data_IF_965863201488
#
_entry.id   IF_965863201488
#
_cell.length_a   1.000
_cell.length_b   1.000
_cell.length_c   1.000
_cell.angle_alpha   90.00
_cell.angle_beta   90.00
_cell.angle_gamma   90.00
#
_symmetry.space_group_name_H-M   'P 1'
#
loop_
_entity.id
_entity.type
_entity.pdbx_description
1 polymer ?
#
# COMPACT_ATOMS: atom_id res chain seq x y z
N UNK A 1 -1.01 15.92 -1.48
CA UNK A 1 -0.94 17.16 -0.86
C UNK A 1 -0.25 17.53 0.09
N UNK A 2 -0.56 18.41 1.32
CA UNK A 2 0.77 18.70 2.15
C UNK A 2 1.20 17.65 2.78
N UNK A 3 -0.02 17.05 3.59
CA UNK A 3 0.88 15.25 4.35
C UNK A 3 1.58 14.59 3.13
N UNK A 4 1.35 14.39 2.12
CA UNK A 4 2.53 14.30 1.56
C UNK A 4 3.92 14.68 1.04
N UNK A 5 3.60 15.98 1.18
CA UNK A 5 4.48 17.07 0.71
C UNK A 5 5.58 16.95 2.37
N UNK A 6 4.57 16.94 3.39
CA UNK A 6 5.42 16.90 4.98
C UNK A 6 6.21 15.68 5.29
N UNK A 7 5.42 14.81 4.42
CA UNK A 7 6.90 13.12 4.58
C UNK A 7 7.87 13.20 3.81
N UNK A 8 7.94 13.98 2.78
CA UNK A 8 8.90 14.01 1.81
C UNK A 8 9.75 15.01 2.39
N UNK A 9 9.58 16.22 2.98
CA UNK A 9 10.23 16.87 3.95
C UNK A 9 10.86 16.54 4.64
N UNK A 10 10.16 15.67 5.63
CA UNK A 10 10.84 14.99 6.95
C UNK A 10 11.89 13.80 6.58
N UNK A 11 11.35 13.14 5.23
CA UNK A 11 12.20 12.16 4.77
C UNK A 11 13.39 12.86 4.05
N UNK A 12 13.86 13.47 3.36
CA UNK A 12 14.73 14.43 2.36
C UNK A 12 15.62 14.93 3.58
N UNK A 13 15.25 15.83 4.70
CA UNK A 13 16.20 15.66 6.05
C UNK A 13 17.18 14.83 7.30
N UNK A 14 16.24 13.70 6.38
CA UNK A 14 17.17 12.90 7.48
C UNK A 14 18.25 12.18 6.77
N UNK A 15 19.62 11.75 8.32
CA UNK A 15 20.89 11.52 8.37
C UNK A 15 20.73 10.17 7.63
N UNK A 16 21.55 10.15 6.43
CA UNK A 16 21.68 8.42 5.91
C UNK A 16 22.00 7.31 6.69
N UNK A 17 22.65 7.58 7.74
CA UNK A 17 22.36 6.36 9.13
C UNK A 17 21.55 6.18 9.59
N UNK A 18 20.63 7.15 10.05
CA UNK A 18 19.37 6.78 10.77
C UNK A 18 18.07 6.47 9.40
N UNK A 19 17.99 6.77 8.28
CA UNK A 19 17.80 6.05 7.17
C UNK A 19 17.72 4.40 7.45
N UNK A 20 19.48 4.12 7.34
CA UNK A 20 19.85 2.60 7.32
C UNK A 20 19.36 2.02 8.41
N UNK A 21 19.12 2.45 9.98
CA UNK A 21 18.82 1.93 10.61
C UNK A 21 17.37 1.77 10.94
N UNK A 22 16.46 2.60 10.34
CA UNK A 22 14.70 2.51 9.97
C UNK A 22 14.30 1.40 9.24
N UNK A 23 15.15 1.51 8.14
CA UNK A 23 15.30 0.55 6.63
C UNK A 23 15.64 -0.83 7.41
N UNK A 24 16.42 -0.95 8.26
CA UNK A 24 16.99 -2.12 9.03
C UNK A 24 15.92 -3.01 9.79
N UNK A 25 15.37 -1.85 10.72
CA UNK A 25 13.93 -2.21 11.66
C UNK A 25 13.24 -3.37 10.64
N UNK A 26 12.71 -2.28 9.57
CA UNK A 26 11.52 -2.71 8.73
C UNK A 26 11.78 -4.00 8.22
N UNK A 27 13.01 -4.29 7.36
CA UNK A 27 13.63 -5.29 7.15
C UNK A 27 13.72 -6.46 8.18
N UNK A 28 13.90 -6.68 9.22
CA UNK A 28 13.97 -7.29 10.53
C UNK A 28 12.27 -7.95 10.75
N UNK A 29 11.31 -6.89 10.44
CA UNK A 29 10.35 -6.87 10.65
C UNK A 29 9.84 -7.63 9.61
N UNK A 30 9.84 -7.78 8.59
CA UNK A 30 9.57 -8.51 7.20
C UNK A 30 10.47 -9.60 7.45
N UNK A 31 11.52 -10.23 7.61
CA UNK A 31 11.78 -11.27 7.76
C UNK A 31 11.04 -12.06 9.14
N UNK A 32 10.74 -11.70 10.00
CA UNK A 32 9.80 -12.02 11.13
C UNK A 32 8.48 -12.53 10.54
N UNK A 33 7.93 -11.81 9.88
CA UNK A 33 6.39 -11.95 9.10
C UNK A 33 6.34 -13.16 8.01
N UNK A 34 8.06 -13.25 7.57
CA UNK A 34 7.71 -14.28 6.59
C UNK A 34 7.86 -15.75 7.23
N UNK A 35 8.63 -15.44 8.36
CA UNK A 35 8.72 -16.95 9.05
C UNK A 35 7.61 -17.24 10.33
N UNK A 36 6.77 -16.30 10.26
CA UNK A 36 5.50 -16.25 10.86
C UNK A 36 4.33 -17.08 10.42
N UNK A 37 3.28 -17.95 11.03
CA UNK A 37 2.88 -18.45 10.38
C UNK A 37 1.04 -18.35 10.84
N UNK A 38 1.56 -16.70 10.86
CA UNK A 38 -0.23 -15.56 11.24
C UNK A 38 -0.87 -15.67 10.15
N UNK A 39 -2.17 -16.25 10.21
CA UNK A 39 -3.26 -16.20 8.53
C UNK A 39 -3.07 -14.60 8.61
N UNK A 40 -3.64 -14.13 7.27
CA UNK A 40 -3.88 -12.71 7.40
C UNK A 40 -5.44 -12.78 7.06
N UNK A 41 -6.21 -11.69 7.66
CA UNK A 41 -7.95 -11.67 7.66
C UNK A 41 -8.23 -10.58 6.53
N UNK A 42 -9.58 -10.20 6.60
CA UNK A 42 -10.12 -9.49 5.82
C UNK A 42 -9.65 -7.89 5.96
N UNK A 43 -8.99 -6.90 5.27
CA UNK A 43 -8.02 -6.04 6.02
C UNK A 43 -9.33 -4.79 6.74
N UNK A 44 -10.35 -4.77 6.07
CA UNK A 44 -11.89 -4.19 6.50
C UNK A 44 -12.28 -4.42 7.73
N UNK A 45 -12.06 -5.90 8.51
CA UNK A 45 -12.26 -6.24 9.84
C UNK A 45 -11.25 -6.79 10.53
N UNK A 46 -10.00 -5.73 10.56
CA UNK A 46 -9.05 -6.29 11.54
C UNK A 46 -9.35 -5.61 12.83
N UNK A 47 -9.27 -7.24 13.45
CA UNK A 47 -8.96 -6.23 15.43
C UNK A 47 -8.01 -5.93 15.87
N UNK A 48 -7.82 -5.25 17.12
CA UNK A 48 -6.60 -4.78 17.62
C UNK A 48 -6.30 -5.52 17.90
N UNK A 49 -4.92 -6.51 18.06
CA UNK A 49 -3.93 -7.39 18.75
C UNK A 49 -3.10 -5.94 19.42
N UNK A 50 -3.95 -6.04 21.10
CA UNK A 50 -2.61 -5.08 21.62
C UNK A 50 -1.41 -4.90 21.45
N UNK A 51 -0.66 -5.89 21.84
CA UNK A 51 0.88 -5.73 22.34
C UNK A 51 1.52 -5.67 21.54
N UNK A 52 1.41 -6.06 20.39
CA UNK A 52 1.85 -6.35 18.81
C UNK A 52 2.12 -4.81 18.12
N UNK A 53 0.53 -4.14 18.23
CA UNK A 53 0.76 -3.40 17.35
C UNK A 53 1.35 -1.92 18.03
N UNK A 54 1.89 -2.05 19.36
CA UNK A 54 2.71 -1.06 19.74
C UNK A 54 3.84 -0.78 19.32
N UNK A 55 4.79 -2.32 18.98
CA UNK A 55 6.02 -3.09 17.90
C UNK A 55 5.55 -2.13 16.77
N UNK A 56 4.76 -2.69 15.99
CA UNK A 56 4.10 -3.00 14.79
C UNK A 56 4.38 -0.76 14.24
N UNK A 57 3.62 0.04 15.21
CA UNK A 57 3.25 1.14 15.14
C UNK A 57 4.45 2.29 15.02
N UNK A 58 5.68 1.54 15.59
CA UNK A 58 7.09 2.40 16.00
C UNK A 58 7.83 1.84 14.33
N UNK A 59 7.52 0.84 13.60
CA UNK A 59 8.13 0.85 12.50
C UNK A 59 8.06 1.61 11.70
N UNK A 60 8.70 2.61 10.68
CA UNK A 60 8.85 3.65 9.44
C UNK A 60 7.97 4.45 10.02
N UNK A 61 8.02 4.81 11.50
CA UNK A 61 7.13 6.15 12.01
C UNK A 61 8.09 6.88 12.15
N UNK A 62 8.61 7.89 11.33
CA UNK A 62 9.79 9.20 11.33
C UNK A 62 9.03 10.69 11.90
N UNK A 63 7.88 10.71 12.34
CA UNK A 63 7.83 11.84 12.59
C UNK A 63 6.22 12.07 13.44
N UNK A 64 5.79 10.62 13.66
CA UNK A 64 4.90 10.37 14.68
C UNK A 64 3.74 10.47 13.91
N UNK A 65 3.44 10.65 12.46
CA UNK A 65 2.23 10.92 11.80
C UNK A 65 1.39 9.29 11.42
N UNK A 66 2.43 8.70 11.99
CA UNK A 66 1.94 7.32 11.79
C UNK A 66 2.13 6.91 9.83
N UNK A 67 2.54 7.41 9.09
CA UNK A 67 2.97 7.70 7.59
C UNK A 67 4.08 7.09 7.37
N UNK A 68 4.07 6.04 6.72
CA UNK A 68 5.23 4.88 6.94
C UNK A 68 5.71 5.35 4.90
N UNK A 69 4.94 6.54 4.23
CA UNK A 69 5.05 6.41 2.91
C UNK A 69 4.32 6.66 2.13
N UNK A 70 4.13 6.82 0.77
CA UNK A 70 2.55 7.40 0.23
C UNK A 70 3.11 6.62 -0.99
N UNK A 71 2.31 6.20 -1.60
CA UNK A 71 1.26 5.61 -2.70
C UNK A 71 0.84 6.33 -4.26
N UNK A 72 1.72 6.16 -5.29
CA UNK A 72 1.53 7.23 -6.53
C UNK A 72 0.91 5.92 -7.40
N UNK A 73 -0.36 6.10 -7.93
CA UNK A 73 -0.71 4.94 -9.28
C UNK A 73 -1.30 6.45 -10.06
N UNK A 74 0.19 7.01 -11.09
CA UNK A 74 -0.40 8.12 -11.88
C UNK A 74 -1.70 8.13 -12.86
N UNK A 75 -1.97 6.94 -13.41
CA UNK A 75 -2.84 6.57 -14.58
C UNK A 75 -4.27 6.52 -13.93
N UNK A 76 -4.48 6.51 -12.35
CA UNK A 76 -6.19 6.92 -11.92
C UNK A 76 -5.59 8.13 -11.03
N UNK A 77 -4.78 8.88 -11.46
CA UNK A 77 -4.90 10.34 -10.73
C UNK A 77 -4.48 10.01 -8.81
N UNK A 78 -3.90 9.43 -8.08
CA UNK A 78 -3.47 8.60 -6.78
C UNK A 78 -2.46 9.24 -6.36
N UNK A 79 -2.22 9.88 -5.92
CA UNK A 79 -1.13 10.58 -4.71
C UNK A 79 -1.22 10.55 -3.41
N UNK A 80 -0.98 9.06 -2.06
CA UNK A 80 -1.89 9.24 -0.99
C UNK A 80 -0.93 8.84 -0.30
N UNK A 81 -0.96 9.15 1.21
CA UNK A 81 -0.11 9.00 2.61
C UNK A 81 -0.30 7.32 2.60
N UNK A 82 0.61 6.48 2.97
CA UNK A 82 0.59 5.39 3.39
C UNK A 82 0.83 5.10 5.26
N UNK A 83 -0.54 4.95 5.66
CA UNK A 83 -0.63 4.82 6.89
C UNK A 83 -0.49 3.53 7.73
N UNK A 84 -0.11 3.32 8.80
CA UNK A 84 -0.04 2.44 9.80
C UNK A 84 -1.74 1.72 10.06
N UNK A 85 -1.82 0.12 9.91
CA UNK A 85 -3.13 -0.40 10.06
C UNK A 85 -3.86 -0.15 9.07
N UNK A 86 -5.51 -0.39 9.11
CA UNK A 86 -6.37 -0.54 8.70
C UNK A 86 -7.72 -0.26 9.08
N UNK A 87 -7.47 0.77 10.00
CA UNK A 87 -8.52 1.24 10.88
C UNK A 87 -9.74 2.00 10.06
N UNK A 88 -10.73 1.74 10.71
CA UNK A 88 -11.92 3.53 9.89
C UNK A 88 -11.15 4.67 9.96
N UNK A 89 -10.40 4.80 10.77
CA UNK A 89 -10.10 6.34 10.95
C UNK A 89 -9.01 6.33 9.75
N UNK A 90 -7.95 5.60 9.64
CA UNK A 90 -6.89 5.44 8.79
C UNK A 90 -7.34 5.79 7.32
N UNK A 91 -8.54 4.81 7.12
CA UNK A 91 -9.50 4.73 6.06
C UNK A 91 -10.14 5.76 5.39
N UNK A 92 -10.27 6.70 6.24
CA UNK A 92 -11.22 7.71 5.97
C UNK A 92 -10.69 8.82 5.38
N UNK A 93 -8.65 8.79 5.17
CA UNK A 93 -7.80 9.83 5.53
C UNK A 93 -6.56 9.57 4.38
N UNK A 94 -6.79 8.11 3.96
CA UNK A 94 -5.94 7.58 2.52
C UNK A 94 -5.88 5.59 3.25
N UNK A 95 -4.48 5.85 2.63
CA UNK A 95 -3.77 4.56 2.42
C UNK A 95 -3.85 3.88 3.37
N UNK A 96 -4.05 2.26 4.01
CA UNK A 96 -3.75 1.78 5.49
C UNK A 96 -2.94 0.66 5.08
N UNK A 97 -1.86 0.38 5.61
CA UNK A 97 -0.85 -0.73 5.39
C UNK A 97 -1.69 -1.92 6.53
N UNK A 98 -2.06 -3.00 5.95
CA UNK A 98 -2.34 -4.56 6.80
C UNK A 98 -1.44 -4.59 7.38
N UNK A 99 -1.34 -4.86 9.15
CA UNK A 99 -0.66 -5.08 10.32
C UNK A 99 -0.62 -6.36 10.19
N UNK A 100 0.28 -7.54 9.90
CA UNK A 100 0.83 -8.96 9.89
C UNK A 100 0.63 -9.32 8.22
N UNK A 101 1.11 -7.97 7.72
CA UNK A 101 1.67 -8.15 6.16
C UNK A 101 3.21 -7.66 6.01
N UNK A 102 4.15 -7.68 5.23
CA UNK A 102 5.41 -7.13 5.06
C UNK A 102 4.99 -5.82 4.90
N UNK A 103 6.13 -4.79 5.90
CA UNK A 103 6.07 -3.32 5.22
C UNK A 103 6.44 -3.30 3.54
N UNK A 104 5.65 -1.87 3.23
CA UNK A 104 6.38 -1.55 1.39
C UNK A 104 7.32 -1.21 1.48
N UNK A 105 8.74 -2.21 1.54
CA UNK A 105 9.77 -2.02 1.60
C UNK A 105 10.65 -2.62 0.54
N UNK A 106 10.02 -3.07 -0.29
CA UNK A 106 11.00 -4.03 -1.52
C UNK A 106 11.55 -5.48 -0.78
N UNK A 107 12.47 -5.93 -1.12
CA UNK A 107 12.97 -7.26 -1.19
C UNK A 107 12.10 -8.71 -1.61
N UNK A 108 12.99 -9.71 -1.84
CA UNK A 108 12.45 -11.08 -1.71
C UNK A 108 11.53 -11.59 -0.39
N UNK A 109 10.94 -12.40 -0.72
CA UNK A 109 9.33 -13.20 0.37
C UNK A 109 8.86 -11.58 1.11
N UNK A 110 8.39 -11.12 0.09
CA UNK A 110 7.52 -9.83 0.74
C UNK A 110 6.17 -10.00 0.09
N UNK A 111 5.54 -9.40 0.93
CA UNK A 111 4.08 -9.12 0.22
C UNK A 111 3.23 -8.15 1.19
N UNK A 112 3.56 -6.83 0.73
CA UNK A 112 2.81 -5.72 1.38
C UNK A 112 1.33 -5.29 0.54
N UNK A 113 0.28 -5.47 1.86
CA UNK A 113 -0.91 -5.66 1.49
C UNK A 113 -1.39 -4.14 2.06
N UNK A 114 -2.13 -3.06 1.15
CA UNK A 114 -2.82 -1.99 0.99
C UNK A 114 -3.67 -1.80 0.58
N UNK A 115 -4.65 -1.44 1.68
CA UNK A 115 -6.26 -0.96 1.88
C UNK A 115 -6.68 0.22 1.61
N UNK A 116 -7.62 0.23 0.66
CA UNK A 116 -8.22 1.55 0.54
C UNK A 116 -9.74 1.83 0.27
N UNK A 117 -10.26 2.45 0.84
CA UNK A 117 -12.10 2.54 0.56
C UNK A 117 -12.27 2.85 -0.94
N UNK A 118 -13.60 2.52 -1.16
CA UNK A 118 -14.29 2.92 -2.17
C UNK A 118 -15.47 3.91 -2.32
N UNK A 119 -15.96 4.58 -2.37
CA UNK A 119 -17.09 5.32 -2.74
C UNK A 119 -17.75 6.33 -1.78
N UNK A 120 -16.21 6.96 -0.90
CA UNK A 120 -16.36 8.12 0.08
C UNK A 120 -17.05 9.14 -0.47
N UNK A 121 -17.90 9.63 -0.14
CA UNK A 121 -18.18 10.95 -0.57
C UNK A 121 -17.17 12.30 -0.55
N UNK A 122 -15.81 11.82 0.36
CA UNK A 122 -15.21 13.15 0.96
C UNK A 122 -13.59 12.69 -0.04
N UNK A 123 -13.56 11.77 -0.45
CA UNK A 123 -11.99 11.16 -1.43
C UNK A 123 -12.63 9.90 -1.76
N UNK A 124 -12.38 9.90 -3.13
CA UNK A 124 -12.35 8.90 -4.00
C UNK A 124 -10.88 7.73 -3.86
N UNK A 125 -10.92 7.24 -2.69
CA UNK A 125 -9.22 6.86 -2.88
C UNK A 125 -8.86 5.76 -3.29
N UNK A 126 -9.51 4.32 -3.32
CA UNK A 126 -9.39 3.82 -4.49
C UNK A 126 -10.76 3.01 -5.27
N UNK A 127 -11.93 4.48 -5.69
CA UNK A 127 -12.69 4.07 -6.18
C UNK A 127 -12.49 3.75 -7.75
N UNK A 128 -11.52 4.35 -8.67
CA UNK A 128 -11.13 4.00 -9.81
C UNK A 128 -10.31 3.07 -9.73
N UNK A 129 -9.88 2.22 -8.74
CA UNK A 129 -9.07 0.92 -8.80
C UNK A 129 -9.63 -0.27 -9.57
N UNK A 130 -10.69 -0.45 -10.14
CA UNK A 130 -11.21 -0.75 -11.07
C UNK A 130 -10.85 -0.67 -12.24
N UNK A 131 -10.42 0.16 -12.31
CA UNK A 131 -9.93 0.60 -13.81
C UNK A 131 -8.72 0.30 -13.88
N UNK A 132 -7.67 0.06 -13.56
CA UNK A 132 -6.47 -0.69 -13.37
C UNK A 132 -6.28 -1.52 -14.26
N UNK A 133 -5.20 -2.33 -14.94
CA UNK A 133 -4.92 -3.04 -16.01
C UNK A 133 -3.66 -3.68 -15.81
N UNK A 134 -3.76 -5.23 -16.09
CA UNK A 134 -2.37 -5.84 -16.22
C UNK A 134 -1.48 -5.11 -17.24
N UNK A 135 -0.02 -4.37 -16.23
CA UNK A 135 1.04 -3.82 -17.10
C UNK A 135 0.88 -2.60 -16.87
N UNK A 136 0.31 -1.96 -15.70
CA UNK A 136 0.07 -0.52 -15.36
C UNK A 136 0.98 -0.42 -14.32
N UNK A 137 1.62 0.67 -13.98
CA UNK A 137 2.42 0.67 -13.29
C UNK A 137 1.74 1.04 -11.61
N UNK A 138 2.62 1.17 -10.51
CA UNK A 138 2.30 2.03 -9.07
C UNK A 138 3.74 2.20 -8.82
N UNK A 139 3.67 2.77 -7.84
CA UNK A 139 4.93 3.56 -7.03
C UNK A 139 4.81 3.64 -5.59
N UNK A 140 5.85 3.25 -4.94
CA UNK A 140 5.66 3.28 -3.69
C UNK A 140 7.40 4.14 -3.01
N UNK A 141 6.75 5.42 -2.22
CA UNK A 141 7.97 6.35 -1.58
C UNK A 141 8.16 5.94 -0.35
N UNK A 142 9.05 5.12 -0.24
CA UNK A 142 9.34 5.11 1.44
C UNK A 142 10.54 5.44 1.55
N UNK A 143 10.64 6.58 2.69
CA UNK A 143 12.20 7.43 2.92
C UNK A 143 13.02 7.61 2.12
N UNK A 144 14.20 7.48 1.41
CA UNK A 144 14.59 7.82 -0.30
C UNK A 144 14.70 6.44 -0.80
N UNK A 145 13.69 5.69 -0.71
CA UNK A 145 13.33 4.61 -1.54
C UNK A 145 12.52 5.09 -2.39
N UNK A 146 12.56 4.86 -4.16
CA UNK A 146 11.12 5.04 -5.26
C UNK A 146 11.12 3.51 -5.80
N UNK A 147 10.34 2.66 -5.03
CA UNK A 147 9.78 1.47 -5.71
C UNK A 147 8.65 1.36 -6.87
N UNK A 148 8.75 0.38 -7.97
CA UNK A 148 7.66 0.95 -9.01
C UNK A 148 7.60 -0.64 -8.88
N UNK A 149 6.22 -1.03 -9.10
CA UNK A 149 5.48 -2.48 -9.45
C UNK A 149 4.60 -2.22 -10.53
N UNK A 150 4.70 -3.59 -11.33
CA UNK A 150 3.99 -3.47 -12.80
C UNK A 150 2.40 -4.72 -12.01
N UNK A 151 1.58 -4.36 -12.61
CA UNK A 151 0.44 -5.05 -12.06
C UNK A 151 0.53 -6.55 -12.78
N UNK A 152 0.57 -7.56 -12.46
CA UNK A 152 0.04 -9.00 -13.01
C UNK A 152 -0.67 -10.10 -12.62
N UNK A 153 -1.58 -9.10 -11.88
CA UNK A 153 -2.67 -10.08 -11.58
C UNK A 153 -3.85 -9.07 -10.85
N UNK A 154 -5.15 -9.47 -11.20
CA UNK A 154 -6.31 -8.67 -10.16
C UNK A 154 -7.24 -9.61 -10.69
N UNK A 155 -7.75 -9.77 -8.98
CA UNK A 155 -8.66 -11.12 -8.89
C UNK A 155 -10.09 -10.10 -8.35
N UNK A 156 -10.97 -10.86 -7.65
CA UNK A 156 -12.36 -10.65 -7.20
C UNK A 156 -12.50 -11.64 -6.09
N UNK A 157 -12.35 -11.67 -4.80
CA UNK A 157 -12.37 -12.75 -4.02
C UNK A 157 -13.63 -12.02 -2.88
N UNK A 158 -14.10 -12.91 -1.86
CA UNK A 158 -14.75 -12.99 -0.86
C UNK A 158 -13.79 -12.24 0.06
N UNK A 159 -14.71 -11.39 0.84
CA UNK A 159 -13.63 -10.96 1.80
C UNK A 159 -12.96 -11.96 2.88
N UNK A 160 -13.24 -12.99 3.39
CA UNK A 160 -12.27 -13.93 4.23
C UNK A 160 -11.21 -14.78 3.13
N UNK A 161 -11.31 -14.64 1.52
CA UNK A 161 -10.45 -15.44 1.00
C UNK A 161 -9.09 -14.63 0.90
N UNK A 162 -8.23 -14.78 1.65
CA UNK A 162 -7.07 -13.98 1.68
C UNK A 162 -5.80 -14.62 1.01
N UNK A 163 -6.26 -15.71 0.37
CA UNK A 163 -5.01 -16.70 -0.27
C UNK A 163 -4.16 -15.87 -1.19
N UNK A 164 -4.19 -14.68 -2.19
CA UNK A 164 -3.51 -14.38 -3.15
C UNK A 164 -3.28 -13.53 -2.17
N UNK A 165 -3.23 -12.72 -0.86
CA UNK A 165 -1.79 -11.87 -0.05
C UNK A 165 -1.35 -12.38 0.58
N UNK A 166 -0.88 -14.09 0.62
CA UNK A 166 0.20 -14.41 0.81
C UNK A 166 1.64 -14.33 0.41
N UNK A 167 2.61 -14.40 1.47
CA UNK A 167 3.76 -14.08 0.65
C UNK A 167 4.16 -15.07 -0.22
N UNK A 168 4.75 -15.50 -1.54
CA UNK A 168 5.47 -16.02 -2.73
C UNK A 168 6.64 -16.10 -2.14
N UNK A 169 7.51 -16.92 -2.41
CA UNK A 169 9.14 -17.50 -1.92
C UNK A 169 9.45 -16.85 -3.33
N UNK A 170 10.73 -16.28 -3.12
CA UNK A 170 11.32 -15.39 -4.14
C UNK A 170 11.09 -13.91 -4.69
N UNK A 171 9.09 -14.21 -4.21
CA UNK A 171 8.67 -12.77 -5.02
C UNK A 171 8.38 -11.54 -4.37
N UNK A 172 8.79 -10.46 -4.54
CA UNK A 172 8.27 -9.12 -3.98
C UNK A 172 7.23 -8.42 -4.69
N UNK A 173 5.60 -8.59 -4.13
CA UNK A 173 4.44 -8.73 -4.28
C UNK A 173 4.25 -7.05 -3.21
N UNK A 174 3.19 -6.49 -3.98
CA UNK A 174 2.26 -5.53 -3.00
C UNK A 174 0.97 -5.86 -3.87
N UNK A 175 0.19 -5.75 -3.10
CA UNK A 175 -1.57 -5.99 -3.69
C UNK A 175 -1.82 -5.14 -2.74
N UNK A 176 -2.75 -4.00 -3.80
CA UNK A 176 -3.88 -3.09 -3.62
C UNK A 176 -5.70 -3.73 -3.28
N UNK A 177 -6.03 -3.31 -2.21
CA UNK A 177 -7.36 -3.80 -2.11
C UNK A 177 -8.34 -2.82 -1.90
N UNK A 178 -9.53 -3.30 -2.14
CA UNK A 178 -10.39 -2.43 -1.64
C UNK A 178 -11.86 -3.17 -1.84
N UNK A 179 -13.45 -2.20 -1.52
CA UNK A 179 -14.09 -3.43 -1.62
C UNK A 179 -14.93 -2.84 -2.98
N UNK A 180 -15.71 -4.22 -3.57
CA UNK A 180 -16.25 -4.35 -5.15
C UNK A 180 -17.73 -5.03 -4.82
N UNK A 181 -18.85 -5.25 -5.54
CA UNK A 181 -18.92 -3.97 -6.68
C UNK A 181 -19.26 -2.82 -5.73
N UNK A 182 -19.23 -1.18 -6.67
CA UNK A 182 -19.50 -0.14 -5.93
C UNK A 182 -20.88 0.04 -5.74
N UNK A 183 -20.62 0.12 -4.46
CA UNK A 183 -22.52 0.77 -3.35
C UNK A 183 -22.49 -0.55 -3.26
N UNK A 184 -22.46 -2.18 -3.44
CA UNK A 184 -22.58 -2.93 -2.28
C UNK A 184 -21.36 -3.54 -1.47
N UNK A 185 -20.12 -3.80 -1.64
CA UNK A 185 -18.77 -3.97 -1.44
C UNK A 185 -18.96 -5.00 -0.72
N UNK A 186 -19.65 -6.12 -1.11
CA UNK A 186 -19.52 -7.42 -0.87
C UNK A 186 -18.46 -8.48 -0.97
N UNK A 187 -17.51 -8.00 -1.96
CA UNK A 187 -16.36 -8.84 -2.57
C UNK A 187 -14.91 -7.85 -2.04
N UNK A 188 -14.14 -8.58 -2.62
CA UNK A 188 -12.87 -7.28 -2.22
C UNK A 188 -12.17 -7.52 -3.83
N UNK A 189 -11.83 -6.56 -4.32
CA UNK A 189 -11.06 -6.41 -5.38
C UNK A 189 -9.84 -6.38 -5.12
N UNK A 190 -8.72 -7.61 -5.50
CA UNK A 190 -6.99 -7.61 -5.70
C UNK A 190 -6.33 -7.30 -6.86
N UNK A 191 -5.25 -6.33 -6.14
CA UNK A 191 -4.74 -5.39 -7.69
C UNK A 191 -3.31 -5.74 -7.26
N UNK A 192 -2.37 -7.18 -7.78
CA UNK A 192 -1.25 -6.99 -7.19
C UNK A 192 -0.39 -6.52 -8.18
N UNK A 193 1.12 -6.27 -7.50
CA UNK A 193 2.06 -5.66 -8.62
C UNK A 193 3.18 -6.73 -8.50
N UNK A 194 4.07 -6.69 -9.02
CA UNK A 194 5.23 -7.15 -9.07
C UNK A 194 6.19 -6.36 -8.77
N UNK A 195 7.05 -6.40 -8.20
CA UNK A 195 8.41 -5.63 -8.63
C UNK A 195 9.27 -5.11 -9.84
N UNK A 196 9.38 -4.05 -10.25
CA UNK A 196 10.25 -3.83 -11.56
C UNK A 196 11.27 -2.98 -11.11
N UNK A 197 12.25 -2.99 -12.40
CA UNK A 197 12.65 -1.31 -12.59
C UNK A 197 12.06 -0.53 -12.44
N UNK A 198 12.44 0.84 -11.99
CA UNK A 198 12.35 1.90 -11.63
C UNK A 198 12.85 3.39 -12.61
N UNK A 199 11.71 3.73 -13.50
CA UNK A 199 12.13 4.90 -14.24
C UNK A 199 11.23 5.63 -14.02
N UNK A 200 11.98 6.69 -14.08
CA UNK A 200 11.12 8.21 -13.43
C UNK A 200 9.83 8.35 -14.36
N UNK A 201 10.05 8.34 -15.98
CA UNK A 201 9.04 8.71 -17.01
C UNK A 201 7.23 7.56 -16.90
N UNK A 202 7.74 6.33 -16.33
CA UNK A 202 6.76 5.45 -16.09
C UNK A 202 5.79 6.42 -14.88
N UNK A 203 6.63 7.25 -13.93
CA UNK A 203 5.90 7.89 -13.16
C UNK A 203 5.38 9.13 -13.63
N UNK A 204 5.46 9.86 -14.59
CA UNK A 204 4.69 10.88 -15.13
C UNK A 204 3.93 10.45 -16.25
N UNK A 205 3.16 9.46 -16.29
CA UNK A 205 2.39 9.01 -17.38
C UNK A 205 1.51 9.44 -16.94
N UNK A 206 0.48 10.08 -17.81
CA UNK A 206 -1.17 11.58 -17.24
C UNK A 206 -1.65 9.88 -16.98
N UNK A 207 -2.79 10.81 -15.91
CA UNK A 207 -4.10 9.94 -15.89
C UNK A 207 -4.71 9.53 -17.06
N UNK A 208 -5.58 8.24 -17.41
CA UNK A 208 -6.80 8.02 -18.06
C UNK A 208 -7.69 9.26 -18.10
N UNK A 209 -7.73 9.55 -19.20
CA UNK A 209 -8.81 10.81 -19.31
C UNK A 209 -10.01 9.91 -19.52
N UNK A 210 -10.79 10.33 -18.44
CA UNK A 210 -12.28 9.76 -18.49
C UNK A 210 -13.08 10.30 -19.07
N UNK A 211 -13.06 11.83 -19.44
CA UNK A 211 -13.80 12.79 -19.96
C UNK A 211 -14.27 12.33 -21.35
N UNK A 212 -13.63 11.42 -22.10
CA UNK A 212 -13.22 11.60 -23.43
C UNK A 212 -14.37 10.55 -23.77
N UNK A 213 -15.08 9.97 -22.68
CA UNK A 213 -16.10 8.95 -22.72
C UNK A 213 -17.48 9.46 -23.37
N UNK A 214 -17.88 10.66 -22.72
CA UNK A 214 -18.41 11.53 -22.43
C UNK A 214 -19.35 12.87 -23.91
N UNK A 215 -18.19 12.92 -24.75
CA UNK A 215 -17.87 13.67 -25.65
C UNK A 215 -18.39 12.84 -27.09
#
# INVERSE_FOLDING_TARGET
GSTVESYQEKAAGMDQAIIKKVMDEAKQYNGEVMRSSVQLTDPFKVKRLDGEMVHYNRILNIDGSSIMGYLKIPCISINLPIYHGTSGTVLEHGIGHLAASSFPIGGKDTHAVLTGHTGLSSAKIFTDLTEMKKGDFFFIHVLDKKLAYRVDQITVVEPQDTKELQIMEGKDHVTLVTCTPYGVNDKRLLVRGVRTAYHAKEEEIRARNHHSQWM
#
